data_IF_502236565487
#
_entry.id   IF_502236565487
#
_cell.length_a   1.000
_cell.length_b   1.000
_cell.length_c   1.000
_cell.angle_alpha   90.00
_cell.angle_beta   90.00
_cell.angle_gamma   90.00
#
_symmetry.space_group_name_H-M   'P 1'
#
loop_
_entity.id
_entity.type
_entity.pdbx_description
1 polymer ?
#
# COMPACT_ATOMS: atom_id res chain seq x y z
N UNK A 1 -14.68 39.74 -0.23
CA UNK A 1 -13.48 39.54 0.60
C UNK A 1 -13.81 38.47 2.08
N UNK A 2 -14.48 38.38 2.52
CA UNK A 2 -15.16 36.80 3.19
C UNK A 2 -15.50 35.76 2.60
N UNK A 3 -16.16 35.64 1.62
CA UNK A 3 -16.35 34.38 1.09
C UNK A 3 -15.12 33.56 0.22
N UNK A 4 -13.68 34.18 -0.07
CA UNK A 4 -12.82 33.54 -0.01
C UNK A 4 -11.88 32.39 1.28
N UNK A 5 -12.50 33.64 2.19
CA UNK A 5 -12.01 32.89 3.99
C UNK A 5 -12.81 31.72 4.18
N UNK A 6 -13.78 31.22 3.98
CA UNK A 6 -14.70 30.19 3.55
C UNK A 6 -14.46 29.24 2.95
N UNK A 7 -13.77 29.73 1.68
CA UNK A 7 -13.05 28.46 1.01
C UNK A 7 -11.61 28.33 0.80
N UNK A 8 -11.14 28.85 1.75
CA UNK A 8 -9.61 28.70 2.25
C UNK A 8 -10.18 27.40 3.38
N UNK A 9 -11.06 28.13 4.53
CA UNK A 9 -11.28 26.48 5.22
C UNK A 9 -11.58 25.33 4.79
N UNK A 10 -11.86 24.95 3.45
CA UNK A 10 -12.51 23.68 3.00
C UNK A 10 -11.52 23.00 2.32
N UNK A 11 -10.49 24.02 2.07
CA UNK A 11 -9.26 23.21 1.40
C UNK A 11 -9.06 21.93 1.98
N UNK A 12 -8.47 21.72 3.62
CA UNK A 12 -7.79 20.88 3.76
C UNK A 12 -8.94 19.39 4.27
N UNK A 13 -9.79 20.04 3.82
CA UNK A 13 -11.19 18.84 3.52
C UNK A 13 -11.02 17.71 2.09
N UNK A 14 -10.19 18.18 1.46
CA UNK A 14 -10.28 17.73 0.05
C UNK A 14 -8.59 17.35 -0.59
N UNK A 15 -7.90 17.49 0.49
CA UNK A 15 -6.76 16.34 0.85
C UNK A 15 -6.79 15.03 0.98
N UNK A 16 -7.50 14.46 0.99
CA UNK A 16 -7.33 13.26 1.65
C UNK A 16 -6.45 12.82 1.07
N UNK A 17 -4.91 12.33 2.07
CA UNK A 17 -4.01 11.90 1.54
C UNK A 17 -4.03 10.35 1.04
N UNK A 18 -3.93 9.64 -0.09
CA UNK A 18 -4.25 8.37 -0.68
C UNK A 18 -2.77 7.96 -0.59
N UNK A 19 -2.14 7.51 -0.47
CA UNK A 19 -1.33 5.99 -0.47
C UNK A 19 -1.30 5.40 -1.03
N UNK A 20 -0.17 4.79 -2.07
CA UNK A 20 0.07 4.00 -3.56
C UNK A 20 1.02 3.63 -3.02
N UNK A 21 1.63 1.63 -3.21
CA UNK A 21 2.33 1.18 -3.40
C UNK A 21 2.08 0.23 -4.61
N UNK A 22 2.97 -0.06 -5.26
CA UNK A 22 2.92 -1.27 -6.21
C UNK A 22 3.77 -2.84 -5.81
N UNK A 23 3.09 -4.00 -5.47
CA UNK A 23 4.02 -5.01 -4.60
C UNK A 23 3.28 -6.44 -6.19
N UNK A 24 4.09 -7.33 -5.72
CA UNK A 24 3.71 -8.82 -6.36
C UNK A 24 2.96 -9.31 -5.64
N UNK A 25 1.95 -9.80 -6.09
CA UNK A 25 1.22 -11.05 -5.50
C UNK A 25 0.50 -11.68 -5.59
N UNK A 26 -0.53 -12.64 -5.17
CA UNK A 26 -1.89 -13.71 -5.61
C UNK A 26 -3.37 -12.66 -6.14
N UNK A 27 -3.34 -12.97 -7.35
CA UNK A 27 -4.88 -12.10 -7.55
C UNK A 27 -6.00 -13.65 -7.12
N UNK A 28 -7.17 -12.76 -7.09
CA UNK A 28 -8.55 -13.54 -7.04
C UNK A 28 -8.57 -14.61 -7.41
N UNK A 29 -8.03 -14.64 -9.00
CA UNK A 29 -7.75 -16.59 -9.76
C UNK A 29 -6.45 -17.10 -9.23
N UNK A 30 -5.77 -17.16 -8.39
CA UNK A 30 -4.50 -17.75 -7.85
C UNK A 30 -3.19 -17.60 -8.58
N UNK A 31 -3.07 -16.81 -9.34
CA UNK A 31 -1.98 -16.07 -10.48
C UNK A 31 -1.33 -15.62 -9.58
N UNK A 32 0.17 -16.12 -9.11
CA UNK A 32 1.08 -15.73 -8.69
C UNK A 32 1.89 -15.11 -9.81
N UNK A 33 2.79 -14.05 -8.52
CA UNK A 33 3.65 -12.48 -9.08
C UNK A 33 2.65 -11.67 -10.12
N UNK A 34 1.52 -11.32 -9.57
CA UNK A 34 0.80 -10.42 -10.48
C UNK A 34 1.19 -9.30 -9.48
N UNK A 35 1.62 -8.19 -10.44
CA UNK A 35 1.57 -7.16 -10.11
C UNK A 35 -0.11 -6.31 -9.53
N UNK A 36 0.61 -5.71 -8.64
CA UNK A 36 -0.91 -5.64 -7.58
C UNK A 36 -0.80 -3.71 -7.09
N UNK A 37 -1.76 -3.04 -7.85
CA UNK A 37 -1.68 -1.88 -7.20
C UNK A 37 -2.37 -1.44 -5.93
N UNK A 38 -2.02 -1.02 -4.88
CA UNK A 38 -2.35 -1.20 -3.59
C UNK A 38 -2.49 0.64 -2.93
N UNK A 39 -3.78 0.67 -3.11
CA UNK A 39 -4.10 2.17 -2.89
C UNK A 39 -5.04 2.22 -1.47
N UNK A 40 -4.61 3.16 -0.63
CA UNK A 40 -5.38 3.02 0.17
C UNK A 40 -5.36 4.47 1.12
N UNK A 41 -6.12 4.39 2.55
CA UNK A 41 -5.76 5.87 3.25
C UNK A 41 -4.49 6.23 4.52
N UNK A 42 -3.65 4.67 4.21
CA UNK A 42 -3.09 4.60 5.32
C UNK A 42 -1.68 3.70 4.36
N UNK A 43 -0.56 3.87 5.32
CA UNK A 43 0.24 3.44 4.09
C UNK A 43 0.74 2.15 4.32
N UNK A 44 1.11 0.84 3.37
CA UNK A 44 1.15 0.28 3.19
C UNK A 44 2.55 -0.13 2.78
N UNK A 45 2.96 -1.42 3.21
CA UNK A 45 4.27 -2.38 2.50
C UNK A 45 3.74 -3.48 1.43
N UNK A 46 4.89 -4.01 0.95
CA UNK A 46 5.17 -4.88 0.58
C UNK A 46 5.33 -5.76 1.19
N UNK A 47 4.66 -7.16 1.13
CA UNK A 47 5.04 -8.36 1.67
C UNK A 47 5.49 -9.71 1.59
N UNK A 48 6.34 -10.97 1.33
CA UNK A 48 6.21 -11.66 1.61
C UNK A 48 6.10 -12.67 3.23
N UNK A 49 4.87 -13.82 2.90
CA UNK A 49 5.27 -14.98 4.21
C UNK A 49 6.18 -15.97 4.23
N UNK A 50 6.27 -16.24 5.04
CA UNK A 50 6.90 -18.40 5.21
C UNK A 50 6.15 -18.89 4.19
N UNK A 51 5.30 -18.76 3.84
CA UNK A 51 4.72 -19.51 2.97
C UNK A 51 4.26 -19.50 1.70
N UNK A 52 5.43 -18.49 1.42
CA UNK A 52 5.26 -18.34 -0.35
C UNK A 52 4.38 -17.01 -0.09
N UNK A 53 3.27 -16.74 0.33
CA UNK A 53 2.39 -15.96 0.35
C UNK A 53 2.69 -14.66 -0.34
N UNK A 54 2.12 -13.53 -1.43
CA UNK A 54 2.66 -12.44 -1.39
C UNK A 54 1.42 -11.58 -1.52
N UNK A 55 2.26 -9.79 -1.35
CA UNK A 55 1.25 -9.01 -1.54
C UNK A 55 0.97 -7.70 -0.54
N UNK A 56 0.05 -6.80 -0.34
CA UNK A 56 0.14 -5.64 0.40
C UNK A 56 -0.24 -5.96 1.59
N UNK A 57 0.20 -4.84 2.72
CA UNK A 57 -0.14 -5.21 3.82
C UNK A 57 -0.17 -3.93 4.99
N UNK A 58 -0.70 -3.26 5.64
CA UNK A 58 -0.44 -2.20 6.53
C UNK A 58 0.43 -2.74 7.66
N UNK A 59 1.64 -1.47 7.68
CA UNK A 59 2.72 -1.72 8.25
C UNK A 59 2.89 -2.08 9.62
N UNK A 60 1.92 -2.15 10.29
CA UNK A 60 1.14 -2.54 11.78
C UNK A 60 2.01 -4.43 11.60
N UNK A 61 1.14 -4.84 10.36
CA UNK A 61 1.58 -6.62 10.01
C UNK A 61 3.21 -7.16 10.32
N UNK A 62 4.08 -5.97 9.90
CA UNK A 62 5.16 -6.43 9.13
C UNK A 62 6.29 -6.79 10.71
N UNK A 63 5.77 -6.61 12.14
CA UNK A 63 6.06 -6.67 13.03
C UNK A 63 5.88 -8.33 13.64
N UNK A 64 4.86 -8.65 12.68
CA UNK A 64 4.67 -10.09 13.17
C UNK A 64 5.49 -11.30 12.53
N UNK A 65 5.31 -12.41 13.47
CA UNK A 65 6.13 -13.50 12.86
C UNK A 65 6.11 -14.03 11.62
N UNK A 66 6.76 -14.37 10.73
CA UNK A 66 6.38 -15.03 9.24
C UNK A 66 6.32 -14.24 8.42
N UNK A 67 6.70 -12.56 8.68
CA UNK A 67 5.88 -11.51 7.43
C UNK A 67 7.72 -11.22 7.24
N UNK A 68 7.88 -10.84 6.22
CA UNK A 68 8.85 -10.05 5.42
C UNK A 68 8.42 -9.04 4.89
N UNK A 69 8.74 -7.78 5.18
CA UNK A 69 7.80 -6.41 4.40
C UNK A 69 9.45 -5.54 4.00
N UNK A 70 8.50 -4.57 2.66
CA UNK A 70 9.97 -3.53 2.38
C UNK A 70 8.80 -3.04 1.54
N UNK A 71 8.80 -1.45 1.49
CA UNK A 71 8.96 -0.24 1.53
C UNK A 71 8.58 0.72 0.18
N UNK A 72 9.49 -0.23 -1.12
CA UNK A 72 9.41 0.75 -1.83
C UNK A 72 8.62 -0.24 -3.18
N UNK A 73 8.37 0.14 -4.29
CA UNK A 73 7.27 -0.36 -5.48
C UNK A 73 8.47 -1.40 -5.66
N UNK A 74 7.32 -2.26 -6.25
CA UNK A 74 8.28 -3.99 -6.36
C UNK A 74 9.25 -5.10 -5.91
N UNK A 75 9.68 -4.44 -4.35
CA UNK A 75 10.41 -4.49 -3.35
C UNK A 75 10.43 -6.38 -3.45
N UNK A 76 9.14 -6.77 -3.20
CA UNK A 76 9.16 -8.25 -2.87
C UNK A 76 8.98 -9.42 -4.35
N UNK A 77 9.67 -8.74 -5.03
CA UNK A 77 9.48 -9.23 -6.64
C UNK A 77 10.99 -10.58 -6.21
N UNK A 78 10.90 -11.41 -6.93
CA UNK A 78 11.95 -12.43 -7.17
C UNK A 78 13.35 -12.00 -7.65
N UNK A 79 14.06 -11.65 -7.04
CA UNK A 79 15.44 -11.02 -7.31
C UNK A 79 16.12 -12.38 -8.89
N UNK A 80 15.81 -12.00 -9.49
CA UNK A 80 16.46 -12.93 -10.33
C UNK A 80 18.36 -12.59 -10.75
#
# INVERSE_FOLDING_TARGET
>A
MKVYLLLLLLLPLCSAQRFHISCYGEDFLMVNNLLLQCTGKVQQACYTRDNGEKGCTRLENCSRPGWTCCHTDRCNGDQN
#
